data_IF_632518933516
#
_entry.id   IF_632518933516
#
_cell.length_a   1.000
_cell.length_b   1.000
_cell.length_c   1.000
_cell.angle_alpha   90.00
_cell.angle_beta   90.00
_cell.angle_gamma   90.00
#
_symmetry.space_group_name_H-M   'P 1'
#
loop_
_entity.id
_entity.type
_entity.pdbx_description
1 polymer ?
#
# COMPACT_ATOMS: atom_id res chain seq x y z
N UNK A 1 19.00 15.20 -9.42
CA UNK A 1 17.28 15.13 -9.33
C UNK A 1 16.75 14.04 -9.95
N UNK A 2 16.70 12.57 -8.96
CA UNK A 2 16.91 11.16 -9.29
C UNK A 2 14.94 11.37 -10.02
N UNK A 3 14.74 11.32 -11.40
CA UNK A 3 13.56 10.89 -11.95
C UNK A 3 13.30 9.49 -12.20
N UNK A 4 12.64 8.80 -11.37
CA UNK A 4 12.01 7.45 -11.91
C UNK A 4 12.34 5.96 -11.37
N UNK A 5 12.02 6.41 -10.14
CA UNK A 5 11.85 5.34 -8.99
C UNK A 5 11.12 4.19 -9.91
N UNK A 6 10.20 4.33 -10.26
CA UNK A 6 9.00 3.66 -11.54
C UNK A 6 10.07 2.24 -12.08
N UNK A 7 11.16 2.61 -12.83
CA UNK A 7 12.11 2.00 -13.93
C UNK A 7 12.88 0.73 -12.69
N UNK A 8 12.96 0.63 -11.95
CA UNK A 8 13.99 0.34 -11.35
C UNK A 8 13.32 -0.51 -9.90
N UNK A 9 12.11 -0.93 -9.64
CA UNK A 9 11.08 -1.52 -9.14
C UNK A 9 11.59 -0.92 -7.68
N UNK A 10 11.97 0.01 -7.60
CA UNK A 10 12.13 0.56 -6.02
C UNK A 10 10.65 1.98 -6.18
N UNK A 11 9.44 0.97 -5.54
CA UNK A 11 8.57 2.35 -5.66
C UNK A 11 9.04 2.83 -3.75
N UNK A 12 9.55 4.33 -3.46
CA UNK A 12 9.53 4.79 -2.82
C UNK A 12 8.42 5.96 -2.29
N UNK A 13 7.66 6.19 -1.41
CA UNK A 13 6.34 6.95 -1.05
C UNK A 13 6.77 7.62 0.24
N UNK A 14 6.73 9.02 -0.06
CA UNK A 14 7.11 9.84 1.13
C UNK A 14 6.26 10.95 0.94
N UNK A 15 5.81 10.83 2.62
CA UNK A 15 4.37 11.70 2.47
C UNK A 15 2.91 11.51 2.12
N UNK A 16 3.28 10.48 1.49
CA UNK A 16 1.87 10.33 0.41
C UNK A 16 0.59 9.51 0.82
N UNK A 17 -0.60 10.18 0.23
CA UNK A 17 -1.96 9.60 0.69
C UNK A 17 -1.92 8.36 0.65
N UNK A 18 -2.65 7.57 1.52
CA UNK A 18 -3.09 5.81 1.49
C UNK A 18 -3.67 5.12 0.29
N UNK A 19 -4.73 6.99 -0.15
CA UNK A 19 -4.89 6.35 -1.32
C UNK A 19 -4.51 5.97 -2.75
N UNK A 20 -3.47 6.67 -2.78
CA UNK A 20 -2.07 6.88 -3.52
C UNK A 20 -1.67 5.44 -3.26
N UNK A 21 -1.02 5.57 -2.20
CA UNK A 21 0.03 3.92 -1.86
C UNK A 21 -0.90 2.41 -2.22
N UNK A 22 -2.05 2.95 -1.71
CA UNK A 22 -3.12 1.33 -2.30
C UNK A 22 -3.22 1.07 -3.37
N UNK A 23 -3.26 2.54 -4.79
CA UNK A 23 -3.62 2.36 -5.84
C UNK A 23 -2.46 1.89 -6.89
N UNK A 24 -1.19 2.25 -5.87
CA UNK A 24 -0.30 1.67 -6.45
C UNK A 24 0.29 0.34 -6.33
N UNK A 25 0.15 -0.15 -5.20
CA UNK A 25 0.15 -1.62 -4.92
C UNK A 25 -0.59 -2.72 -5.74
N UNK A 26 -1.95 -2.26 -5.64
CA UNK A 26 -3.24 -2.68 -6.57
C UNK A 26 -3.09 -3.04 -7.62
N UNK A 27 -1.88 -2.08 -8.72
CA UNK A 27 -1.40 -2.44 -9.82
C UNK A 27 -0.02 -2.85 -9.96
N UNK A 28 0.92 -2.73 -9.05
CA UNK A 28 2.40 -3.41 -9.17
C UNK A 28 2.03 -4.97 -8.81
N UNK A 29 0.99 -5.40 -7.87
CA UNK A 29 0.73 -6.87 -7.52
C UNK A 29 -0.73 -7.46 -7.93
N UNK A 30 -1.10 -6.68 -8.94
CA UNK A 30 -2.34 -7.28 -9.73
C UNK A 30 -3.45 -7.69 -8.83
N UNK A 31 -3.75 -6.97 -7.87
CA UNK A 31 -5.00 -7.13 -6.46
C UNK A 31 -5.89 -6.22 -6.43
N UNK A 32 -6.89 -6.19 -5.73
CA UNK A 32 -7.71 -5.16 -5.61
C UNK A 32 -7.60 -4.92 -4.33
N UNK A 33 -7.62 -3.66 -3.74
CA UNK A 33 -7.89 -3.20 -1.90
C UNK A 33 -9.06 -2.97 -1.93
N UNK A 34 -9.72 -3.13 -1.00
CA UNK A 34 -11.04 -2.99 -0.74
C UNK A 34 -10.54 -1.54 1.06
N UNK A 35 -10.68 -0.49 1.10
CA UNK A 35 -10.50 0.06 2.10
C UNK A 35 -11.87 0.79 2.58
N UNK A 36 -12.39 0.04 3.94
CA UNK A 36 -13.50 0.59 4.44
C UNK A 36 -13.77 1.90 5.42
N UNK A 37 -12.68 1.67 5.66
CA UNK A 37 -11.62 3.33 6.54
C UNK A 37 -11.95 4.56 5.76
N UNK A 38 -12.92 5.48 5.52
CA UNK A 38 -12.71 7.06 4.61
C UNK A 38 -11.49 7.59 5.13
N UNK A 39 -11.34 7.57 6.69
CA UNK A 39 -10.16 8.19 7.78
C UNK A 39 -8.98 7.67 7.37
N UNK A 40 -9.06 6.64 7.18
CA UNK A 40 -7.62 6.10 6.18
C UNK A 40 -6.59 7.08 5.22
N UNK A 41 -7.84 7.55 4.13
CA UNK A 41 -7.14 7.56 3.33
C UNK A 41 -6.47 9.26 3.03
N UNK A 42 -6.31 10.02 4.16
CA UNK A 42 -6.10 10.91 4.67
C UNK A 42 -4.58 11.04 5.32
N UNK A 43 -4.32 9.94 6.00
CA UNK A 43 -3.11 9.38 6.37
C UNK A 43 -2.00 9.69 5.72
N UNK A 44 -0.61 10.07 5.87
CA UNK A 44 0.35 10.39 5.30
C UNK A 44 1.59 9.37 5.44
N UNK A 45 1.88 8.40 4.88
CA UNK A 45 2.26 7.36 4.87
C UNK A 45 3.49 7.66 3.86
N UNK A 46 4.78 7.00 4.77
CA UNK A 46 6.46 6.79 4.05
C UNK A 46 6.36 5.11 4.09
N UNK A 47 6.51 4.91 3.09
CA UNK A 47 6.69 3.23 2.88
C UNK A 47 8.14 2.95 1.66
N UNK A 48 8.50 2.52 1.47
CA UNK A 48 9.61 1.46 0.92
C UNK A 48 9.17 0.57 0.19
N UNK A 49 8.90 0.41 -0.69
CA UNK A 49 8.25 -1.31 -1.47
C UNK A 49 9.36 -2.21 -2.13
N UNK A 50 10.81 -1.17 -1.95
CA UNK A 50 11.89 -2.24 -2.87
C UNK A 50 11.87 -3.78 -1.87
N UNK A 51 11.87 -4.75 -2.89
CA UNK A 51 12.10 -6.16 -2.47
C UNK A 51 11.25 -6.56 -1.80
N UNK A 52 9.61 -6.13 -1.15
CA UNK A 52 8.68 -6.30 -0.22
C UNK A 52 8.12 -7.27 -0.88
N UNK A 53 7.39 -8.06 -0.03
CA UNK A 53 6.05 -8.82 -0.36
C UNK A 53 4.98 -7.64 0.12
N UNK A 54 3.58 -7.95 -0.56
CA UNK A 54 2.46 -7.62 -0.47
C UNK A 54 1.92 -7.69 0.89
N UNK A 55 2.66 -8.86 1.30
CA UNK A 55 1.82 -9.40 2.71
C UNK A 55 2.65 -7.83 4.09
N UNK A 56 4.08 -8.14 3.89
CA UNK A 56 4.90 -7.44 4.67
C UNK A 56 4.57 -5.76 4.71
N UNK A 57 4.08 -5.62 3.32
CA UNK A 57 4.13 -4.45 3.29
C UNK A 57 2.41 -4.68 3.79
N UNK A 58 1.50 -4.64 4.36
CA UNK A 58 0.31 -4.62 4.16
C UNK A 58 0.21 -4.81 6.16
N UNK A 59 1.05 -5.47 6.29
CA UNK A 59 1.58 -5.63 7.78
C UNK A 59 2.43 -4.57 8.48
N UNK A 60 3.14 -3.87 8.14
CA UNK A 60 3.35 -2.49 8.42
C UNK A 60 2.83 -1.58 8.02
N UNK A 61 1.99 -1.66 7.51
CA UNK A 61 0.91 -0.29 7.14
C UNK A 61 -0.19 -0.74 8.41
N UNK A 62 -0.71 -1.93 8.31
CA UNK A 62 -1.76 -2.16 9.86
C UNK A 62 -0.89 -2.08 11.01
N UNK A 63 -0.03 -1.96 11.17
CA UNK A 63 0.53 -1.68 12.65
C UNK A 63 0.89 -0.38 12.91
N UNK A 64 1.20 0.57 11.74
CA UNK A 64 1.40 2.13 12.10
C UNK A 64 -0.20 2.75 11.69
N UNK A 65 -0.81 2.25 11.53
CA UNK A 65 -2.03 2.58 10.92
C UNK A 65 -3.57 1.97 11.72
N UNK A 66 -3.19 1.30 12.75
CA UNK A 66 -3.80 0.57 13.65
C UNK A 66 -5.13 0.10 13.34
N UNK A 67 -5.02 -0.43 11.47
CA UNK A 67 -6.43 -1.18 10.78
C UNK A 67 -5.80 -2.66 10.23
N UNK A 68 -6.70 -3.35 10.51
CA UNK A 68 -6.98 -4.60 10.67
C UNK A 68 -7.12 -4.86 8.48
N UNK A 69 -6.40 -6.07 8.05
CA UNK A 69 -6.48 -6.56 7.03
C UNK A 69 -7.46 -7.97 6.70
N UNK A 70 -7.88 -8.38 5.68
CA UNK A 70 -8.46 -9.47 5.57
C UNK A 70 -7.94 -9.95 4.16
N UNK A 71 -7.73 -10.81 3.64
CA UNK A 71 -7.43 -11.28 2.52
C UNK A 71 -9.05 -11.81 1.71
N UNK A 72 -9.75 -11.28 0.90
CA UNK A 72 -10.95 -12.01 0.53
C UNK A 72 -11.30 -12.93 -0.11
N UNK A 73 -10.19 -12.93 -1.25
CA UNK A 73 -9.74 -13.55 -2.40
C UNK A 73 -8.45 -13.67 -2.45
N UNK A 74 -7.34 -14.58 -3.58
CA UNK A 74 -6.60 -14.30 -4.50
C UNK A 74 -5.76 -13.28 -4.33
N UNK A 75 -6.85 -12.67 -5.18
CA UNK A 75 -6.52 -11.02 -5.39
C UNK A 75 -7.44 -9.85 -5.16
N UNK A 76 -8.08 -10.54 -4.01
CA UNK A 76 -8.89 -9.49 -3.40
C UNK A 76 -8.76 -9.30 -1.97
N UNK A 77 -8.62 -7.88 -1.45
CA UNK A 77 -7.92 -7.75 -0.02
C UNK A 77 -8.82 -6.62 0.63
N UNK A 78 -9.47 -6.65 1.44
CA UNK A 78 -10.25 -5.87 2.63
C UNK A 78 -9.57 -5.38 3.73
N UNK A 79 -9.36 -3.63 4.22
CA UNK A 79 -8.94 -3.28 4.92
C UNK A 79 -9.84 -2.58 5.70
N UNK A 80 -10.10 -3.16 7.26
CA UNK A 80 -11.31 -2.74 8.12
C UNK A 80 -10.74 -1.98 9.53
#
# INVERSE_FOLDING_TARGET
ADIAAWKDNRIAFSEENFGTIIRALERQYNVQIKVKKAELFEEKITLKLEGQSLKAILEALSFSNHFTYKYANEREIIIE
#
